data_IF_121805698209
#
_entry.id   IF_121805698209
#
_cell.length_a   1.000
_cell.length_b   1.000
_cell.length_c   1.000
_cell.angle_alpha   90.00
_cell.angle_beta   90.00
_cell.angle_gamma   90.00
#
_symmetry.space_group_name_H-M   'P 1'
#
loop_
_entity.id
_entity.type
_entity.pdbx_description
1 polymer ?
#
# COMPACT_ATOMS: atom_id res chain seq x y z
N UNK A 1 15.82 14.15 -11.53
CA UNK A 1 15.17 14.11 -10.52
C UNK A 1 14.73 12.85 -10.53
N UNK A 2 14.16 12.40 -8.42
CA UNK A 2 14.07 11.34 -8.51
C UNK A 2 12.70 11.01 -8.98
N UNK A 3 12.87 9.36 -9.62
CA UNK A 3 11.51 8.54 -10.19
C UNK A 3 11.17 7.61 -9.85
N UNK A 4 9.77 7.10 -9.73
CA UNK A 4 9.46 5.71 -9.48
C UNK A 4 8.68 4.98 -10.27
N UNK A 5 8.54 3.35 -11.00
CA UNK A 5 7.78 3.19 -11.60
C UNK A 5 6.49 2.82 -9.87
N UNK A 6 5.24 2.59 -11.24
CA UNK A 6 3.66 2.31 -10.40
C UNK A 6 3.94 0.93 -9.96
N UNK A 7 3.47 0.33 -9.23
CA UNK A 7 3.53 -1.18 -8.74
C UNK A 7 1.51 -1.74 -9.08
N UNK A 8 1.96 -2.76 -9.90
CA UNK A 8 0.72 -3.21 -9.71
C UNK A 8 0.52 -4.48 -8.68
N UNK A 9 -0.28 -4.79 -7.93
CA UNK A 9 -0.11 -6.37 -7.46
C UNK A 9 -1.15 -7.05 -8.23
N UNK A 10 -0.61 -8.23 -8.01
CA UNK A 10 -1.07 -9.60 -8.97
C UNK A 10 -1.12 -10.44 -7.84
N UNK A 11 -2.37 -11.01 -7.38
CA UNK A 11 -2.84 -12.62 -6.43
C UNK A 11 -2.58 -13.86 -6.96
N UNK A 12 -1.55 -14.46 -6.14
CA UNK A 12 -1.57 -15.49 -6.65
C UNK A 12 -2.35 -16.37 -5.89
N UNK A 13 -3.18 -15.93 -4.58
CA UNK A 13 -3.74 -16.73 -4.16
C UNK A 13 -5.50 -16.02 -3.59
N UNK A 14 -6.65 -16.69 -3.29
CA UNK A 14 -7.80 -16.17 -2.92
C UNK A 14 -7.85 -14.82 -2.42
N UNK A 15 -7.02 -14.63 -0.79
CA UNK A 15 -6.84 -13.78 -0.37
C UNK A 15 -5.65 -12.51 -0.73
N UNK A 16 -5.25 -12.68 -1.64
CA UNK A 16 -4.14 -11.98 -2.38
C UNK A 16 -5.08 -10.94 -3.54
N UNK A 17 -5.71 -12.03 -4.10
CA UNK A 17 -7.04 -11.86 -5.46
C UNK A 17 -7.99 -10.75 -4.89
N UNK A 18 -8.54 -10.91 -3.66
CA UNK A 18 -9.64 -10.29 -2.76
C UNK A 18 -8.99 -8.83 -2.76
N UNK A 19 -7.56 -8.51 -2.47
CA UNK A 19 -7.10 -7.56 -2.45
C UNK A 19 -6.74 -7.08 -3.65
N UNK A 20 -6.75 -7.72 -4.30
CA UNK A 20 -5.86 -6.41 -5.79
C UNK A 20 -6.92 -4.94 -6.22
N UNK A 21 -8.44 -5.11 -6.00
CA UNK A 21 -9.19 -4.37 -6.26
C UNK A 21 -8.82 -2.82 -5.41
N UNK A 22 -8.49 -3.41 -3.56
CA UNK A 22 -7.75 -1.96 -2.83
C UNK A 22 -6.30 -1.72 -2.96
N UNK A 23 -5.98 -2.55 -3.39
CA UNK A 23 -4.36 -2.43 -4.05
C UNK A 23 -4.34 -1.74 -4.97
N UNK A 24 -5.52 -1.52 -5.86
CA UNK A 24 -5.24 -1.29 -7.19
C UNK A 24 -5.39 0.75 -6.79
N UNK A 25 -6.52 0.69 -5.66
CA UNK A 25 -6.79 2.16 -5.13
C UNK A 25 -6.10 2.94 -3.95
N UNK A 26 -5.55 2.56 -3.18
CA UNK A 26 -5.12 2.19 -1.99
C UNK A 26 -3.30 2.20 -1.87
N UNK A 27 -2.76 1.44 -3.33
CA UNK A 27 -1.48 1.87 -3.43
C UNK A 27 -0.83 2.06 -4.90
N UNK A 28 -1.55 1.36 -5.70
CA UNK A 28 -1.16 1.85 -7.07
C UNK A 28 -1.39 3.18 -7.51
N UNK A 29 -2.72 3.47 -7.12
CA UNK A 29 -3.64 4.87 -7.84
C UNK A 29 -2.69 6.15 -6.74
N UNK A 30 -2.40 5.68 -5.82
CA UNK A 30 -1.72 6.58 -4.21
C UNK A 30 -0.29 7.16 -5.08
N UNK A 31 0.57 5.78 -5.65
CA UNK A 31 1.98 5.72 -6.05
C UNK A 31 1.96 7.06 -7.26
N UNK A 32 1.04 6.18 -8.47
CA UNK A 32 0.92 7.42 -9.61
C UNK A 32 0.05 8.52 -9.69
N UNK A 33 -0.67 8.93 -8.32
CA UNK A 33 -0.63 10.49 -8.11
C UNK A 33 0.28 11.56 -7.67
N UNK A 34 1.63 10.64 -6.62
CA UNK A 34 2.22 10.84 -6.06
C UNK A 34 3.32 12.03 -6.81
N UNK A 35 3.26 13.50 -6.37
CA UNK A 35 4.08 14.30 -6.39
C UNK A 35 3.08 15.47 -7.93
N UNK A 36 1.76 14.81 -8.06
CA UNK A 36 1.18 15.36 -8.92
C UNK A 36 0.14 16.43 -8.28
N UNK A 37 -0.51 16.42 -6.78
CA UNK A 37 -1.17 17.35 -6.05
C UNK A 37 -0.12 18.09 -5.12
N UNK A 38 0.29 19.59 -5.66
CA UNK A 38 1.44 20.39 -5.13
C UNK A 38 1.26 20.47 -3.67
N UNK A 39 2.74 20.23 -2.51
CA UNK A 39 2.51 19.67 -1.49
C UNK A 39 2.35 18.53 -0.85
N UNK A 40 1.60 18.02 -1.95
CA UNK A 40 1.85 16.37 -1.33
C UNK A 40 3.55 15.41 -1.07
N UNK A 41 4.12 14.75 -0.11
CA UNK A 41 5.02 13.86 -0.55
C UNK A 41 4.94 13.36 -1.85
N UNK A 42 6.05 12.88 -2.59
CA UNK A 42 6.02 11.53 -3.37
C UNK A 42 5.92 10.63 -2.60
N UNK A 43 5.59 9.46 -3.15
CA UNK A 43 5.12 7.75 -2.89
C UNK A 43 6.50 7.02 -3.37
N UNK A 44 7.86 6.73 -3.22
CA UNK A 44 8.58 6.05 -3.34
C UNK A 44 8.50 4.25 -3.53
N UNK A 45 8.00 4.10 -4.14
CA UNK A 45 7.74 2.73 -4.48
C UNK A 45 9.05 1.42 -5.18
N UNK A 46 9.81 1.83 -3.90
CA UNK A 46 11.85 0.47 -3.63
C UNK A 46 11.61 -0.23 -4.49
N UNK A 47 10.71 -1.41 -5.06
CA UNK A 47 10.83 -1.83 -6.09
C UNK A 47 11.59 -1.43 -7.11
N UNK A 48 11.38 0.21 -7.52
CA UNK A 48 11.44 0.19 -8.66
C UNK A 48 11.66 2.08 -8.38
N UNK A 49 12.73 2.62 -8.12
CA UNK A 49 13.10 4.24 -7.70
C UNK A 49 13.81 4.35 -8.24
N UNK A 50 14.60 5.37 -8.55
CA UNK A 50 15.62 6.02 -9.43
C UNK A 50 16.19 7.72 -8.97
N UNK A 51 17.32 7.62 -8.29
CA UNK A 51 17.96 9.09 -8.09
C UNK A 51 18.72 9.11 -7.92
N UNK A 52 19.78 9.72 -8.02
CA UNK A 52 21.22 10.77 -7.65
C UNK A 52 21.16 10.83 -6.20
N UNK A 53 22.41 10.53 -5.42
CA UNK A 53 23.02 11.28 -4.35
C UNK A 53 22.07 12.42 -3.97
N UNK A 54 22.44 13.76 -4.71
CA UNK A 54 22.09 14.75 -4.84
C UNK A 54 20.71 15.13 -4.76
N UNK A 55 19.74 14.45 -5.27
CA UNK A 55 18.19 13.86 -4.94
C UNK A 55 17.77 13.90 -3.35
N UNK A 56 18.69 13.67 -2.52
CA UNK A 56 18.18 13.05 -1.04
C UNK A 56 18.41 14.19 -0.35
N UNK A 57 17.23 14.83 0.49
CA UNK A 57 16.79 16.11 1.02
C UNK A 57 17.98 16.18 2.29
N UNK A 58 18.04 15.33 2.36
CA UNK A 58 19.12 15.21 4.04
C UNK A 58 20.05 14.88 3.94
N UNK A 59 20.59 14.17 2.77
CA UNK A 59 22.10 13.89 2.24
C UNK A 59 22.16 12.04 2.24
N UNK A 60 22.73 11.15 1.82
CA UNK A 60 23.28 9.81 2.13
C UNK A 60 23.06 9.15 3.13
N UNK A 61 24.35 10.07 4.16
CA UNK A 61 23.75 9.49 5.51
C UNK A 61 23.04 9.54 6.65
N UNK A 62 21.98 10.13 6.54
CA UNK A 62 20.47 10.53 6.89
C UNK A 62 19.93 9.05 6.44
N UNK A 63 19.68 8.83 5.21
CA UNK A 63 19.16 7.84 4.57
C UNK A 63 19.53 6.52 5.25
N UNK A 64 21.16 6.48 5.58
CA UNK A 64 21.34 5.11 5.83
C UNK A 64 20.99 5.13 6.86
N UNK A 65 21.42 5.92 7.58
CA UNK A 65 20.88 6.15 9.90
C UNK A 65 19.80 5.30 9.64
N UNK A 66 18.20 6.17 8.81
CA UNK A 66 17.07 5.48 8.82
C UNK A 66 16.72 4.20 8.63
N UNK A 67 17.31 3.74 7.17
CA UNK A 67 17.50 2.26 6.59
C UNK A 67 17.63 1.35 7.57
N UNK A 68 18.70 1.77 8.67
CA UNK A 68 19.25 0.99 10.26
C UNK A 68 18.69 0.89 10.77
N UNK A 69 17.40 1.23 10.77
CA UNK A 69 16.54 1.53 12.15
C UNK A 69 14.88 1.01 11.92
N UNK A 70 14.76 0.69 10.63
CA UNK A 70 13.76 0.57 9.95
C UNK A 70 13.29 -0.68 9.04
N UNK A 71 11.80 -1.40 8.89
CA UNK A 71 12.14 -2.24 8.13
C UNK A 71 11.39 -1.68 6.66
N UNK A 72 10.84 -0.15 6.10
CA UNK A 72 10.21 -0.01 4.74
C UNK A 72 10.79 0.39 4.01
N UNK A 73 11.81 0.34 2.93
CA UNK A 73 12.84 0.95 1.96
C UNK A 73 11.65 2.04 1.60
N UNK A 74 10.24 1.50 1.17
CA UNK A 74 9.35 2.56 0.66
C UNK A 74 8.92 4.12 1.56
N UNK A 75 8.71 3.36 2.31
CA UNK A 75 8.18 4.96 3.41
C UNK A 75 9.74 5.67 3.28
N UNK A 76 10.78 5.03 3.84
CA UNK A 76 11.81 5.58 4.20
C UNK A 76 12.19 6.33 2.92
N UNK A 77 12.38 6.03 2.15
CA UNK A 77 12.60 6.73 0.59
C UNK A 77 11.65 7.99 0.44
N UNK A 78 10.70 7.37 0.54
CA UNK A 78 9.28 8.48 0.24
C UNK A 78 9.62 10.17 1.27
N UNK A 79 10.34 9.62 2.57
CA UNK A 79 10.68 10.59 3.42
C UNK A 79 12.03 11.35 2.97
N UNK A 80 13.11 10.73 2.31
CA UNK A 80 14.09 11.25 2.09
C UNK A 80 13.66 11.84 0.95
N UNK A 81 13.23 11.73 -0.31
CA UNK A 81 13.17 11.59 -1.49
C UNK A 81 11.61 12.55 -2.04
N UNK A 82 11.51 13.39 -3.02
CA UNK A 82 10.43 13.76 -3.58
C UNK A 82 10.63 13.53 -5.03
N UNK A 83 10.25 12.08 -5.05
CA UNK A 83 9.72 11.06 -6.24
C UNK A 83 8.28 11.76 -7.26
N UNK A 84 8.93 11.38 -8.53
CA UNK A 84 7.99 11.93 -9.32
C UNK A 84 6.90 10.37 -9.84
N UNK A 85 6.26 9.99 -9.70
CA UNK A 85 6.08 8.41 -10.58
C UNK A 85 5.58 8.78 -12.40
N UNK A 86 6.50 8.00 -12.70
CA UNK A 86 6.36 7.71 -14.26
C UNK A 86 5.03 6.57 -14.62
N UNK A 87 4.65 7.05 -15.98
CA UNK A 87 3.64 6.55 -16.36
C UNK A 87 4.02 5.20 -17.05
N UNK A 88 4.47 4.28 -16.06
CA UNK A 88 4.74 3.10 -16.33
C UNK A 88 4.96 1.79 -15.10
N UNK A 89 3.48 0.63 -15.53
CA UNK A 89 3.25 0.30 -14.73
C UNK A 89 4.08 -1.17 -14.19
N UNK A 90 4.32 -1.78 -13.06
CA UNK A 90 5.16 -2.78 -13.06
C UNK A 90 4.31 -4.05 -11.85
N UNK A 91 4.35 -4.84 -12.68
CA UNK A 91 3.55 -6.36 -12.15
C UNK A 91 4.30 -6.85 -11.43
N UNK A 92 3.45 -6.94 -9.89
CA UNK A 92 4.15 -7.32 -8.63
C UNK A 92 3.37 -8.57 -8.13
N UNK A 93 3.91 -9.80 -8.35
CA UNK A 93 3.61 -10.91 -7.77
C UNK A 93 3.50 -10.48 -6.13
N UNK A 94 1.94 -11.36 -5.88
CA UNK A 94 1.55 -10.82 -4.54
C UNK A 94 1.23 -12.32 -3.51
N UNK A 95 1.33 -12.26 -2.60
CA UNK A 95 0.67 -13.96 -2.04
C UNK A 95 1.45 -15.00 -2.31
N UNK A 96 0.97 -16.45 -2.12
CA UNK A 96 1.37 -17.29 -2.32
C UNK A 96 1.31 -18.36 -0.88
N UNK A 97 0.31 -17.68 -0.15
CA UNK A 97 -0.51 -18.44 0.78
C UNK A 97 -1.38 -17.17 1.75
N UNK A 98 -2.21 -17.63 2.47
CA UNK A 98 -3.44 -16.88 2.87
C UNK A 98 -2.69 -16.26 3.62
N UNK A 99 -1.50 -16.93 4.97
CA UNK A 99 -1.15 -16.49 6.09
C UNK A 99 0.09 -14.90 4.88
N UNK A 100 0.79 -15.50 4.41
CA UNK A 100 1.79 -14.62 3.73
C UNK A 100 0.73 -13.29 3.11
N UNK A 101 -0.66 -13.40 2.69
CA UNK A 101 -0.88 -12.26 2.21
C UNK A 101 -1.45 -11.42 3.80
N UNK A 102 -2.11 -11.75 4.30
CA UNK A 102 -2.84 -11.70 5.28
C UNK A 102 -1.20 -10.45 6.21
N UNK A 103 0.03 -10.99 6.45
CA UNK A 103 1.26 -10.68 6.80
C UNK A 103 1.72 -9.21 6.22
N UNK A 104 1.48 -10.11 4.83
CA UNK A 104 1.94 -8.35 3.75
C UNK A 104 0.53 -7.15 4.19
N UNK A 105 -0.73 -7.65 4.68
CA UNK A 105 -1.79 -6.35 4.55
C UNK A 105 -1.39 -5.27 5.80
N UNK A 106 -0.69 -6.53 6.74
CA UNK A 106 -0.75 -6.10 7.86
C UNK A 106 0.62 -4.94 7.57
N UNK A 107 1.72 -5.70 7.27
CA UNK A 107 3.09 -4.75 7.14
C UNK A 107 2.45 -3.60 6.11
N UNK A 108 1.62 -3.62 5.07
CA UNK A 108 1.40 -2.49 4.46
C UNK A 108 0.78 -1.21 4.89
N UNK A 109 -0.32 -2.45 6.17
CA UNK A 109 -0.83 -0.32 6.63
C UNK A 109 -0.02 -0.49 7.87
N UNK A 110 1.04 -0.92 8.59
CA UNK A 110 2.23 -0.53 9.10
C UNK A 110 2.88 0.56 8.66
N UNK A 111 3.28 0.15 7.23
CA UNK A 111 3.89 1.05 6.90
C UNK A 111 3.14 2.34 6.50
N UNK A 112 2.51 2.23 6.08
CA UNK A 112 1.57 3.72 6.12
C UNK A 112 1.16 4.47 7.30
N UNK A 113 1.04 3.62 7.83
CA UNK A 113 0.48 4.19 9.58
C UNK A 113 1.70 4.67 9.76
N UNK A 114 2.52 4.67 9.88
CA UNK A 114 3.84 5.14 10.18
C UNK A 114 4.66 6.75 9.35
N UNK A 115 4.76 6.13 7.88
CA UNK A 115 5.43 6.89 6.81
C UNK A 115 3.94 8.02 6.40
N UNK A 116 2.61 7.42 6.53
CA UNK A 116 1.79 8.29 5.83
C UNK A 116 0.04 8.82 6.80
N UNK A 117 0.30 8.60 8.14
CA UNK A 117 -0.74 8.60 9.18
C UNK A 117 -1.68 9.15 8.65
N UNK A 118 -1.70 10.59 8.20
CA UNK A 118 -2.93 10.96 7.34
C UNK A 118 -3.62 9.87 6.42
N UNK A 119 -2.88 9.35 5.44
CA UNK A 119 -3.47 8.58 4.20
C UNK A 119 -4.11 7.63 4.99
N UNK A 120 -3.38 7.10 6.01
CA UNK A 120 -4.09 5.97 6.37
C UNK A 120 -5.43 5.82 6.94
N UNK A 121 -5.44 7.13 7.91
CA UNK A 121 -6.73 7.52 8.80
C UNK A 121 -8.02 7.35 7.49
N UNK A 122 -7.42 8.48 6.25
CA UNK A 122 -8.67 8.62 5.22
C UNK A 122 -8.53 6.98 4.13
N UNK A 123 -7.62 6.28 4.14
CA UNK A 123 -7.78 5.00 3.83
C UNK A 123 -9.05 3.81 4.74
N UNK A 124 -8.45 4.15 6.06
CA UNK A 124 -9.79 3.75 6.64
C UNK A 124 -10.99 4.19 6.81
N UNK A 125 -11.17 5.31 6.73
CA UNK A 125 -12.32 6.11 6.76
C UNK A 125 -13.13 5.85 5.74
N UNK A 126 -12.43 5.91 4.47
CA UNK A 126 -12.98 5.70 3.15
C UNK A 126 -13.59 4.17 2.88
N UNK A 127 -12.58 2.86 3.52
CA UNK A 127 -13.10 1.74 3.95
C UNK A 127 -14.53 1.37 4.86
N UNK A 128 -14.20 2.33 5.74
CA UNK A 128 -15.70 2.10 6.44
C UNK A 128 -17.00 2.90 5.91
N UNK A 129 -16.76 4.02 5.11
CA UNK A 129 -17.95 4.53 4.27
C UNK A 129 -18.47 3.69 2.96
N UNK A 130 -17.23 2.93 2.61
CA UNK A 130 -17.94 2.18 1.21
C UNK A 130 -18.27 0.91 1.60
N UNK A 131 -18.03 0.40 3.11
CA UNK A 131 -18.83 -1.23 2.86
C UNK A 131 -19.82 -0.41 3.91
N UNK A 132 -20.10 0.49 4.56
CA UNK A 132 -21.33 0.93 5.15
C UNK A 132 -22.28 1.35 4.01
N UNK A 133 -21.57 1.70 2.50
CA UNK A 133 -22.90 2.62 1.65
C UNK A 133 -23.25 0.53 1.00
N UNK A 134 -22.20 -0.13 0.95
CA UNK A 134 -22.70 -1.59 0.35
C UNK A 134 -23.87 -2.35 1.36
N UNK A 135 -23.79 -1.69 2.86
CA UNK A 135 -24.90 -2.61 3.47
C UNK A 135 -26.23 -2.04 3.39
N UNK A 136 -26.05 -0.39 3.02
CA UNK A 136 -27.30 0.50 3.39
C UNK A 136 -28.01 0.54 2.17
N UNK A 137 -26.99 0.58 0.95
CA UNK A 137 -27.64 0.35 -0.08
C UNK A 137 -26.65 -0.43 -1.23
N UNK A 138 -27.06 -1.34 -0.97
CA UNK A 138 -26.24 -2.50 -1.95
C UNK A 138 -26.25 -2.24 -3.42
N UNK A 139 -27.60 -2.14 -4.11
CA UNK A 139 -27.18 -1.99 -5.47
C UNK A 139 -26.46 -0.70 -5.92
N UNK A 140 -26.30 0.59 -5.23
CA UNK A 140 -25.72 1.60 -5.46
C UNK A 140 -24.12 1.23 -4.93
N UNK A 141 -24.08 0.75 -3.97
CA UNK A 141 -22.87 0.52 -3.32
C UNK A 141 -22.23 -0.63 -3.85
N UNK A 142 -22.32 -1.39 -4.43
CA UNK A 142 -21.90 -2.64 -5.33
C UNK A 142 -21.41 -2.25 -6.47
N UNK A 143 -22.33 -1.35 -7.67
CA UNK A 143 -22.06 -0.75 -8.14
C UNK A 143 -21.17 0.09 -8.14
N UNK A 144 -21.44 0.88 -7.59
CA UNK A 144 -20.62 1.81 -7.44
C UNK A 144 -18.69 1.90 -7.08
N UNK A 145 -18.45 0.66 -5.85
CA UNK A 145 -16.83 0.06 -5.62
C UNK A 145 -16.64 -0.61 -6.60
N UNK A 146 -17.43 -1.34 -7.47
CA UNK A 146 -16.97 -2.13 -8.69
C UNK A 146 -16.78 -1.52 -10.05
N UNK A 147 -17.18 -0.59 -10.21
CA UNK A 147 -17.48 0.81 -11.21
C UNK A 147 -15.62 1.36 -10.63
N UNK A 148 -15.70 2.13 -9.77
CA UNK A 148 -14.06 2.39 -9.36
C UNK A 148 -13.11 1.65 -9.18
N UNK A 149 -12.95 0.37 -9.15
CA UNK A 149 -12.14 -1.15 -9.36
C UNK A 149 -11.63 -1.35 -10.94
N UNK A 150 -13.03 -1.19 -11.54
CA UNK A 150 -12.91 -1.60 -13.02
C UNK A 150 -12.21 0.02 -13.91
N UNK A 151 -12.72 1.08 -13.08
CA UNK A 151 -11.86 2.32 -14.03
C UNK A 151 -10.84 2.19 -13.54
N UNK A 152 -10.16 1.73 -12.55
CA UNK A 152 -8.88 2.27 -12.34
C UNK A 152 -8.08 1.19 -12.20
N UNK A 153 -8.71 -0.23 -13.30
CA UNK A 153 -7.72 -1.50 -13.64
C UNK A 153 -7.79 -0.67 -15.06
N UNK A 154 -8.73 -0.21 -15.44
CA UNK A 154 -8.98 -0.19 -17.03
C UNK A 154 -7.80 1.49 -17.28
N UNK A 155 -6.93 2.53 -16.57
CA UNK A 155 -6.74 3.46 -16.48
C UNK A 155 -4.75 3.15 -16.08
N UNK A 156 -4.64 1.94 -15.57
CA UNK A 156 -3.54 0.97 -15.50
C UNK A 156 -3.35 -0.50 -16.36
N UNK A 157 -4.02 -0.34 -17.43
CA UNK A 157 -4.12 -1.43 -18.69
C UNK A 157 -4.23 -3.12 -17.72
N UNK A 158 -4.75 -3.12 -16.43
CA UNK A 158 -4.71 -4.37 -16.12
C UNK A 158 -6.33 -5.20 -16.79
N UNK A 159 -5.78 -6.11 -16.55
CA UNK A 159 -7.26 -7.01 -17.68
C UNK A 159 -7.52 -8.05 -16.87
N UNK A 160 -7.75 -8.21 -15.93
CA UNK A 160 -8.04 -8.52 -14.68
C UNK A 160 -9.88 -8.86 -14.44
N UNK A 161 -10.91 -10.09 -13.90
CA UNK A 161 -11.83 -10.19 -13.58
C UNK A 161 -12.08 -9.40 -12.05
N UNK A 162 -10.98 -9.43 -10.98
CA UNK A 162 -10.95 -9.51 -9.72
C UNK A 162 -11.61 -8.16 -9.44
N UNK A 163 -11.56 -7.28 -10.11
CA UNK A 163 -12.32 -5.64 -9.98
C UNK A 163 -13.69 -6.37 -9.26
N UNK A 164 -14.29 -7.02 -9.48
CA UNK A 164 -15.57 -7.55 -9.31
C UNK A 164 -15.45 -8.08 -7.90
N UNK A 165 -14.51 -8.18 -7.05
CA UNK A 165 -13.32 -8.65 -5.82
C UNK A 165 -14.05 -7.27 -5.04
N UNK A 166 -14.05 -6.75 -5.83
CA UNK A 166 -14.28 -4.72 -5.12
C UNK A 166 -15.54 -5.00 -3.77
N UNK A 167 -16.38 -5.11 -3.38
CA UNK A 167 -17.79 -5.54 -2.87
C UNK A 167 -17.49 -6.17 -1.56
N UNK A 168 -16.63 -7.53 -1.77
CA UNK A 168 -16.39 -8.28 -1.22
C UNK A 168 -15.28 -7.83 -0.22
N UNK A 169 -14.33 -7.55 -0.84
CA UNK A 169 -13.25 -7.30 -0.31
C UNK A 169 -13.09 -5.53 0.31
N UNK A 170 -14.22 -4.83 0.10
CA UNK A 170 -14.93 -3.33 1.13
C UNK A 170 -15.44 -3.87 1.69
N UNK A 171 -16.64 -5.08 1.56
CA UNK A 171 -17.40 -5.31 2.79
C UNK A 171 -16.33 -5.83 4.26
N UNK A 172 -15.53 -6.54 3.75
CA UNK A 172 -14.29 -7.21 4.63
C UNK A 172 -13.49 -6.28 5.13
N UNK A 173 -12.80 -5.03 4.49
CA UNK A 173 -12.04 -3.95 5.00
C UNK A 173 -11.96 -3.68 5.91
N UNK A 174 -13.16 -3.66 6.45
CA UNK A 174 -13.13 -2.88 8.10
C UNK A 174 -12.46 -4.00 9.30
N UNK A 175 -13.65 -5.47 9.19
CA UNK A 175 -12.48 -6.29 10.19
C UNK A 175 -11.37 -6.45 9.92
N UNK A 176 -10.40 -6.54 8.83
CA UNK A 176 -9.20 -6.61 8.30
C UNK A 176 -8.48 -4.89 8.80
N UNK A 177 -8.88 -4.34 8.61
CA UNK A 177 -8.31 -3.10 9.04
C UNK A 177 -8.18 -2.88 10.46
N UNK A 178 -9.00 -3.46 10.87
CA UNK A 178 -9.44 -3.23 12.46
C UNK A 178 -8.15 -4.43 12.94
N UNK A 179 -8.17 -6.00 12.54
CA UNK A 179 -7.04 -6.76 12.71
C UNK A 179 -5.45 -6.21 12.43
N UNK A 180 -5.18 -5.25 11.47
CA UNK A 180 -3.95 -4.79 11.18
C UNK A 180 -3.51 -4.00 11.84
N UNK A 181 -4.39 -3.05 12.69
CA UNK A 181 -4.05 -1.58 13.56
C UNK A 181 -3.83 -2.57 14.63
N UNK A 182 -4.45 -3.34 15.46
CA UNK A 182 -4.49 -4.10 16.49
C UNK A 182 -3.03 -4.85 16.63
N UNK A 183 -3.05 -5.45 15.43
CA UNK A 183 -1.48 -6.44 15.39
C UNK A 183 -0.08 -5.39 15.45
N UNK A 184 0.63 -6.11 16.69
CA UNK A 184 2.09 -5.66 17.00
C UNK A 184 2.96 -6.26 16.08
N UNK A 185 2.98 -7.44 15.72
CA UNK A 185 3.70 -7.65 14.38
C UNK A 185 3.51 -8.43 13.54
N UNK A 186 4.05 -8.92 12.66
CA UNK A 186 4.02 -9.46 11.35
C UNK A 186 5.62 -9.84 10.78
N UNK A 187 5.34 -11.06 9.60
CA UNK A 187 6.37 -11.98 9.33
C UNK A 187 6.40 -11.37 7.68
N UNK A 188 7.93 -11.33 7.40
CA UNK A 188 7.75 -10.56 6.57
C UNK A 188 9.83 -11.76 6.05
N UNK A 189 9.99 -11.89 4.92
CA UNK A 189 11.47 -12.59 4.98
C UNK A 189 11.63 -13.79 5.68
N UNK A 190 10.92 -14.10 6.35
CA UNK A 190 11.33 -15.54 7.34
C UNK A 190 11.45 -14.90 8.61
N UNK A 191 11.47 -13.71 8.62
CA UNK A 191 11.53 -13.04 10.36
C UNK A 191 10.17 -12.44 10.99
N UNK A 192 10.14 -12.44 11.86
CA UNK A 192 9.32 -11.80 12.73
C UNK A 192 9.63 -10.20 13.32
N UNK A 193 8.89 -9.14 13.08
CA UNK A 193 8.83 -8.44 13.50
C UNK A 193 7.97 -7.52 14.40
N UNK A 194 8.42 -7.06 15.25
CA UNK A 194 7.58 -6.08 16.21
C UNK A 194 7.76 -4.77 16.10
N UNK A 195 6.98 -3.74 15.18
CA UNK A 195 7.33 -2.09 15.43
C UNK A 195 6.35 -1.45 15.64
N UNK A 196 7.09 -0.74 17.01
CA UNK A 196 6.68 0.02 17.69
C UNK A 196 6.34 1.31 17.22
N UNK A 197 7.16 2.18 17.00
CA UNK A 197 7.07 3.25 16.36
C UNK A 197 8.31 3.21 15.12
N UNK A 198 8.22 4.27 14.08
CA UNK A 198 8.90 4.46 12.86
C UNK A 198 10.27 3.68 12.79
N UNK A 199 11.33 4.36 13.64
CA UNK A 199 12.50 3.75 13.92
C UNK A 199 12.62 2.92 15.33
N UNK A 200 11.83 2.20 15.97
CA UNK A 200 11.85 1.21 16.96
C UNK A 200 10.94 -0.31 16.40
N UNK A 201 12.00 -1.37 15.79
CA UNK A 201 11.90 -2.01 15.11
C UNK A 201 12.90 -3.56 15.74
N UNK A 202 11.74 -4.43 16.71
CA UNK A 202 12.51 -5.56 17.25
C UNK A 202 12.41 -6.85 16.32
N UNK A 203 13.76 -7.48 15.98
CA UNK A 203 13.17 -8.86 14.59
C UNK A 203 13.24 -10.21 16.42
N UNK A 204 11.86 -10.97 16.56
CA UNK A 204 11.77 -12.00 17.53
C UNK A 204 11.90 -13.03 16.55
N UNK A 205 11.91 -13.88 17.55
CA UNK A 205 12.31 -15.46 17.56
C UNK A 205 10.55 -15.78 16.43
N UNK A 206 10.30 -16.90 15.85
CA UNK A 206 9.26 -17.18 14.81
C UNK A 206 8.20 -18.00 15.44
#
# INVERSE_FOLDING_TARGET
GPTTEVPVFVGRDPLARLFEPAYVIGGTLAVSTSGAVPGAPGIAWGGAVIFDRGDLRDGEAALLRDLRRTVSDDGTLSDHLDVRAVDRTREVSAGGSLRGSLERFVRFLTITRYHAPVATAFNVLLGVVLAALCLLAPVAGVALVTALADLAYARFGIRRATFLLAAPGVLLAPPLLAYALARRTFVWGGRRYRWRSMFDVAVEPV
#
